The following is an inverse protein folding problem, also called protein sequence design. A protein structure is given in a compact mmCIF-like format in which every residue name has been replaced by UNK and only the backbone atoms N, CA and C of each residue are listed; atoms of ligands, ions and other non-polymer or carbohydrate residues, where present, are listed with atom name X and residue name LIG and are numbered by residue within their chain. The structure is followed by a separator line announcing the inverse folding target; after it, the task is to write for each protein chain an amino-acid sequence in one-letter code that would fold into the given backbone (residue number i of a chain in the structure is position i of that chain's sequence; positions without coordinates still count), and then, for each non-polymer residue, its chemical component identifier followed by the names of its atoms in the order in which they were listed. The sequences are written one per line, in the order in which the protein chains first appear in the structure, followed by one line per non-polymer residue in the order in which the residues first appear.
data_IF_368623402177
#
_entry.id   IF_368623402177
#
_cell.length_a   1.000
_cell.length_b   1.000
_cell.length_c   1.000
_cell.angle_alpha   90.00
_cell.angle_beta   90.00
_cell.angle_gamma   90.00
#
_symmetry.space_group_name_H-M   'P 1'
#
loop_
_entity.id
_entity.type
_entity.pdbx_description
1 polymer ?
#
# COMPACT_ATOMS: atom_id res chain seq x y z
N UNK A 1 -10.25 71.15 28.71
CA UNK A 1 -11.91 70.53 28.34
C UNK A 1 -11.30 69.96 26.95
N UNK A 2 -11.40 68.64 26.98
CA UNK A 2 -12.25 67.88 26.11
C UNK A 2 -12.34 66.30 26.39
N UNK A 3 -13.76 65.80 26.73
CA UNK A 3 -14.61 65.18 26.69
C UNK A 3 -13.97 63.71 26.23
N UNK A 4 -13.45 62.36 26.89
CA UNK A 4 -13.74 61.28 26.53
C UNK A 4 -14.94 60.19 25.81
N UNK A 5 -15.38 59.96 25.23
CA UNK A 5 -16.59 59.23 25.37
C UNK A 5 -16.38 58.00 25.09
N UNK A 6 -17.12 57.09 25.57
CA UNK A 6 -17.64 55.54 25.33
C UNK A 6 -17.63 55.11 24.61
N UNK A 7 -17.64 54.04 23.35
CA UNK A 7 -18.30 53.40 23.07
C UNK A 7 -16.96 52.61 21.99
N UNK A 8 -16.93 51.22 21.83
CA UNK A 8 -18.00 50.06 22.20
C UNK A 8 -17.43 48.95 21.48
N UNK A 9 -16.92 47.68 22.31
CA UNK A 9 -16.23 46.82 21.45
C UNK A 9 -17.02 45.49 21.03
N UNK A 10 -16.91 45.34 19.57
CA UNK A 10 -17.20 44.03 19.33
C UNK A 10 -16.91 43.06 19.64
N UNK A 11 -17.22 42.54 20.95
CA UNK A 11 -17.04 41.23 21.69
C UNK A 11 -18.10 40.82 22.40
N UNK A 12 -19.25 40.60 22.44
CA UNK A 12 -20.34 40.18 22.80
C UNK A 12 -21.63 39.79 21.65
N UNK A 13 -21.47 39.78 20.58
CA UNK A 13 -23.00 39.48 19.92
C UNK A 13 -22.96 38.64 19.00
N UNK A 14 -21.59 38.07 19.03
CA UNK A 14 -22.13 36.54 18.26
C UNK A 14 -21.62 35.13 19.59
N UNK A 15 -22.31 35.06 20.34
CA UNK A 15 -22.27 34.09 21.29
C UNK A 15 -23.75 33.91 21.77
N UNK A 16 -24.91 34.35 21.14
CA UNK A 16 -25.98 34.60 22.01
C UNK A 16 -27.02 33.93 20.02
N UNK A 17 -26.60 33.36 19.43
CA UNK A 17 -26.83 32.99 17.98
C UNK A 17 -27.11 31.70 17.96
N UNK A 18 -25.50 30.69 18.65
CA UNK A 18 -25.53 29.38 18.80
C UNK A 18 -26.18 28.53 20.31
N UNK A 19 -26.55 29.34 21.11
CA UNK A 19 -27.49 28.98 21.94
C UNK A 19 -28.94 28.73 21.70
N UNK A 20 -29.86 29.34 20.44
CA UNK A 20 -30.91 29.08 20.40
C UNK A 20 -31.90 28.56 19.38
N UNK A 21 -30.83 27.34 18.57
CA UNK A 21 -31.51 27.06 17.28
C UNK A 21 -31.28 25.38 18.47
N UNK A 22 -31.15 25.02 19.82
CA UNK A 22 -31.26 23.71 20.13
C UNK A 22 -33.05 23.17 20.46
N UNK A 23 -33.96 24.04 19.96
CA UNK A 23 -35.33 24.19 20.33
C UNK A 23 -36.51 23.78 19.80
N UNK A 24 -36.06 24.10 18.40
CA UNK A 24 -36.78 23.72 17.04
C UNK A 24 -36.76 22.52 16.35
N UNK A 25 -37.37 21.50 16.59
CA UNK A 25 -37.11 20.37 15.66
C UNK A 25 -37.81 20.03 13.99
N UNK A 26 -36.79 20.69 13.40
CA UNK A 26 -36.41 20.68 12.31
C UNK A 26 -35.89 19.43 11.68
N UNK A 27 -37.01 18.86 10.39
CA UNK A 27 -36.73 17.19 10.53
C UNK A 27 -35.21 17.53 9.29
N UNK A 28 -33.92 17.60 9.05
CA UNK A 28 -33.69 17.22 7.80
C UNK A 28 -33.88 16.08 6.96
N UNK A 29 -34.02 15.95 5.68
CA UNK A 29 -33.98 14.85 4.86
C UNK A 29 -32.92 14.12 4.89
N UNK A 30 -33.03 12.64 5.07
CA UNK A 30 -32.45 11.69 4.73
C UNK A 30 -31.42 11.52 4.00
N UNK A 31 -29.87 11.99 4.42
CA UNK A 31 -28.93 11.32 3.85
C UNK A 31 -29.19 10.12 3.82
N UNK A 32 -28.95 9.18 2.61
CA UNK A 32 -29.21 7.94 2.66
C UNK A 32 -27.50 7.20 2.85
N UNK A 33 -28.18 6.49 4.57
CA UNK A 33 -27.33 6.24 5.47
C UNK A 33 -26.42 5.22 4.29
N UNK A 34 -25.13 5.14 4.04
CA UNK A 34 -24.52 3.95 4.52
C UNK A 34 -24.58 3.28 5.90
N UNK A 35 -25.32 2.48 6.29
CA UNK A 35 -25.50 1.64 7.65
C UNK A 35 -23.60 1.42 7.70
N UNK A 36 -23.23 2.18 9.14
CA UNK A 36 -22.39 1.62 9.88
C UNK A 36 -23.06 0.72 10.35
N UNK A 37 -22.83 -0.43 10.30
CA UNK A 37 -23.10 -1.82 11.00
C UNK A 37 -23.04 -1.94 12.57
N UNK A 38 -23.91 -1.24 13.60
CA UNK A 38 -23.44 -1.09 14.89
C UNK A 38 -22.81 -2.28 15.15
N UNK A 39 -21.59 -2.03 15.84
CA UNK A 39 -20.49 -3.04 16.07
C UNK A 39 -21.63 -3.85 17.61
N UNK A 40 -22.30 -4.40 17.52
CA UNK A 40 -23.05 -5.69 18.37
C UNK A 40 -21.72 -6.32 19.10
N UNK A 41 -21.48 -5.75 20.30
CA UNK A 41 -20.73 -6.31 21.38
C UNK A 41 -21.44 -7.77 21.54
N UNK A 42 -21.45 -8.43 21.03
CA UNK A 42 -22.21 -9.93 21.05
C UNK A 42 -22.25 -11.24 20.29
N UNK A 43 -21.80 -11.06 19.01
CA UNK A 43 -21.91 -11.88 17.95
C UNK A 43 -20.68 -12.58 17.99
N UNK A 44 -20.47 -13.43 18.87
CA UNK A 44 -19.55 -14.62 18.34
C UNK A 44 -19.69 -15.86 16.98
N UNK A 45 -20.29 -14.73 16.30
CA UNK A 45 -19.92 -15.41 14.80
C UNK A 45 -18.71 -16.42 14.88
N UNK A 46 -18.53 -17.29 14.42
CA UNK A 46 -17.18 -18.78 14.69
C UNK A 46 -16.88 -18.07 13.29
N UNK A 47 -16.02 -17.54 13.11
CA UNK A 47 -15.05 -17.55 11.69
C UNK A 47 -14.46 -18.49 11.53
N UNK A 48 -14.67 -19.29 10.76
CA UNK A 48 -14.20 -20.58 9.97
C UNK A 48 -12.66 -20.20 9.88
N UNK A 49 -11.49 -20.74 10.94
CA UNK A 49 -9.80 -20.79 10.53
C UNK A 49 -9.97 -20.69 9.33
N UNK A 50 -9.72 -20.10 8.79
CA UNK A 50 -8.99 -20.55 7.04
C UNK A 50 -7.14 -20.60 7.79
N UNK A 51 -6.54 -22.06 7.44
CA UNK A 51 -5.80 -22.66 7.91
C UNK A 51 -4.89 -22.05 6.48
N UNK A 52 -4.11 -21.51 6.57
CA UNK A 52 -3.12 -20.69 5.18
C UNK A 52 -1.53 -21.94 5.25
N UNK A 53 -0.79 -22.10 3.82
CA UNK A 53 0.36 -23.00 4.06
C UNK A 53 1.24 -21.99 5.00
N UNK A 54 2.40 -22.75 5.63
CA UNK A 54 3.22 -22.17 5.84
C UNK A 54 3.93 -21.38 5.20
N UNK A 55 4.42 -20.27 5.24
CA UNK A 55 5.39 -19.56 4.50
C UNK A 55 5.80 -17.87 5.12
N UNK A 56 6.97 -17.66 4.79
CA UNK A 56 7.87 -16.16 5.30
C UNK A 56 8.30 -15.88 4.22
N UNK A 57 8.43 -14.35 3.92
CA UNK A 57 8.76 -13.84 2.89
C UNK A 57 9.57 -12.25 3.38
N UNK A 58 11.19 -12.19 3.79
CA UNK A 58 12.19 -11.28 4.19
C UNK A 58 12.57 -10.78 3.37
N UNK A 59 12.65 -9.33 3.16
CA UNK A 59 13.04 -8.61 1.80
C UNK A 59 12.74 -7.06 1.54
N UNK A 60 13.28 -6.86 0.41
CA UNK A 60 12.87 -4.95 -0.39
C UNK A 60 11.61 -5.39 -1.39
N UNK A 61 10.88 -4.49 -1.52
CA UNK A 61 9.95 -4.30 -2.49
C UNK A 61 10.27 -2.72 -3.30
N UNK A 62 10.54 -2.41 -4.50
CA UNK A 62 10.17 -1.34 -4.85
C UNK A 62 8.92 -1.16 -5.68
N UNK A 63 8.61 0.03 -5.82
CA UNK A 63 6.87 0.86 -5.95
C UNK A 63 7.56 1.79 -6.78
N UNK A 64 6.40 1.63 -7.78
CA UNK A 64 6.17 2.95 -8.78
C UNK A 64 4.70 3.13 -9.17
N UNK A 65 4.06 4.41 -8.71
CA UNK A 65 2.48 4.87 -8.96
C UNK A 65 3.17 6.35 -9.72
N UNK A 66 1.95 6.08 -10.67
CA UNK A 66 1.55 7.29 -11.63
C UNK A 66 1.48 8.40 -10.63
N UNK A 67 1.76 9.07 -9.48
CA UNK A 67 1.05 10.08 -9.03
C UNK A 67 2.34 11.15 -8.67
N UNK A 68 2.06 12.59 -8.46
CA UNK A 68 3.08 13.29 -8.90
C UNK A 68 4.18 13.39 -7.62
N UNK A 69 4.19 13.71 -6.69
CA UNK A 69 4.99 13.83 -5.31
C UNK A 69 4.70 12.39 -4.71
N UNK A 70 3.83 12.58 -3.37
CA UNK A 70 3.85 11.15 -2.79
C UNK A 70 2.35 10.54 -3.13
N UNK A 71 1.96 9.64 -3.02
CA UNK A 71 0.91 8.73 -3.31
C UNK A 71 -0.35 9.16 -2.16
N UNK A 72 -1.03 9.92 -2.76
CA UNK A 72 -2.46 10.53 -1.76
C UNK A 72 -2.83 9.28 -0.99
N UNK A 73 -2.94 8.35 -1.51
CA UNK A 73 -3.47 7.14 -0.84
C UNK A 73 -2.97 6.97 0.04
N UNK A 74 -1.76 7.10 0.79
CA UNK A 74 -0.77 6.74 2.02
C UNK A 74 -0.91 7.93 3.09
N UNK A 75 -1.71 9.07 2.58
CA UNK A 75 -0.98 10.40 3.23
C UNK A 75 -2.43 11.16 3.89
N UNK A 76 -3.13 11.39 2.46
CA UNK A 76 -4.71 11.92 2.74
C UNK A 76 -4.96 11.72 4.12
N UNK A 77 -6.10 12.95 3.79
CA UNK A 77 -7.56 13.04 5.13
C UNK A 77 -8.58 12.05 5.34
N UNK A 78 -8.97 11.44 4.04
CA UNK A 78 -9.32 10.28 3.92
C UNK A 78 -9.10 9.18 4.34
N UNK A 79 -10.09 8.42 4.65
CA UNK A 79 -9.25 6.57 4.90
C UNK A 79 -8.37 6.44 3.51
N UNK A 80 -7.19 5.22 4.07
CA UNK A 80 -6.04 4.89 3.15
C UNK A 80 -6.85 4.34 2.02
N UNK A 81 -6.34 4.42 0.75
CA UNK A 81 -6.58 3.95 -0.53
C UNK A 81 -8.11 4.46 -1.33
N UNK A 82 -9.04 5.18 -0.32
CA UNK A 82 -10.23 5.97 -0.60
C UNK A 82 -9.87 6.93 -1.62
N UNK A 83 -8.87 8.03 -1.22
CA UNK A 83 -9.21 9.12 -2.15
C UNK A 83 -9.16 8.85 -3.49
N UNK A 84 -9.28 9.77 -4.65
CA UNK A 84 -8.79 9.59 -6.16
C UNK A 84 -6.74 9.81 -6.08
N UNK A 85 -6.46 8.69 -7.00
CA UNK A 85 -4.79 9.08 -7.67
C UNK A 85 -5.06 10.69 -7.76
N UNK A 86 -3.86 11.16 -8.66
CA UNK A 86 -3.26 12.46 -8.92
C UNK A 86 -3.79 12.30 -10.73
N UNK A 87 -3.42 11.06 -11.30
CA UNK A 87 -4.06 10.83 -12.46
C UNK A 87 -4.84 9.02 -12.50
N UNK A 88 -5.57 9.16 -13.43
CA UNK A 88 -6.26 8.13 -13.77
C UNK A 88 -5.96 7.68 -15.23
N UNK A 89 -5.61 6.45 -15.68
CA UNK A 89 -5.90 5.13 -14.56
C UNK A 89 -4.60 5.24 -13.49
N UNK A 90 -4.72 4.79 -12.32
CA UNK A 90 -3.60 4.54 -11.46
C UNK A 90 -2.50 3.32 -11.42
N UNK A 91 -1.74 3.97 -12.46
CA UNK A 91 -1.08 2.30 -12.78
C UNK A 91 0.26 2.25 -11.84
N UNK A 92 0.38 0.99 -11.64
CA UNK A 92 1.47 0.71 -10.19
C UNK A 92 1.97 -0.49 -10.55
N UNK A 93 3.45 -0.39 -10.32
CA UNK A 93 4.49 -1.40 -10.63
C UNK A 93 5.38 -1.30 -8.87
N UNK A 94 4.92 -3.00 -8.75
CA UNK A 94 5.58 -3.21 -7.75
C UNK A 94 6.66 -4.54 -7.82
N UNK A 95 7.96 -4.35 -7.68
CA UNK A 95 9.20 -5.55 -7.48
C UNK A 95 9.30 -5.71 -6.32
N UNK A 96 9.26 -6.88 -6.28
CA UNK A 96 9.60 -7.76 -4.35
C UNK A 96 10.98 -8.71 -4.84
N UNK A 97 11.98 -8.55 -4.03
CA UNK A 97 13.01 -9.20 -3.92
C UNK A 97 13.08 -9.58 -2.80
N UNK A 98 12.89 -11.44 -2.44
CA UNK A 98 13.14 -12.32 -1.64
C UNK A 98 14.61 -12.46 -1.04
N UNK A 99 15.12 -11.94 0.10
CA UNK A 99 16.64 -12.29 0.62
C UNK A 99 16.20 -13.70 1.25
N UNK A 100 15.82 -13.86 1.84
CA UNK A 100 15.04 -14.64 2.92
C UNK A 100 13.82 -14.86 2.68
N UNK A 101 13.16 -16.40 3.09
CA UNK A 101 11.72 -16.98 2.98
C UNK A 101 12.14 -18.54 2.50
N UNK A 102 10.47 -18.96 2.82
CA UNK A 102 10.33 -20.37 2.60
C UNK A 102 8.70 -19.97 2.14
N UNK A 103 8.18 -21.65 1.70
CA UNK A 103 6.84 -21.90 1.70
C UNK A 103 6.96 -23.51 1.74
N UNK A 104 6.49 -23.80 2.91
CA UNK A 104 6.50 -24.84 3.73
C UNK A 104 8.06 -25.72 3.63
N UNK A 105 8.57 -26.69 2.77
CA UNK A 105 10.11 -26.90 2.76
C UNK A 105 10.45 -26.13 1.84
N UNK A 106 9.73 -25.08 0.75
CA UNK A 106 10.31 -24.93 -0.56
C UNK A 106 11.40 -23.39 -0.22
N UNK A 107 12.81 -23.16 -0.16
CA UNK A 107 12.94 -22.21 0.23
C UNK A 107 13.33 -21.10 -1.22
N UNK A 108 12.86 -20.42 -0.54
CA UNK A 108 12.26 -18.82 -1.66
C UNK A 108 13.61 -17.79 -2.22
N UNK A 109 14.92 -17.85 -0.69
CA UNK A 109 15.54 -17.23 -0.58
C UNK A 109 16.14 -16.77 -2.46
N UNK A 110 16.32 -15.66 -3.10
CA UNK A 110 16.94 -15.04 -4.14
C UNK A 110 15.73 -15.15 -5.25
N UNK A 111 14.38 -15.71 -4.86
CA UNK A 111 13.19 -15.41 -5.81
C UNK A 111 12.53 -14.01 -5.84
N UNK A 112 12.41 -13.60 -7.35
CA UNK A 112 11.91 -11.99 -7.21
C UNK A 112 10.44 -12.13 -7.86
N UNK A 113 9.25 -11.15 -7.66
CA UNK A 113 8.12 -10.91 -8.58
C UNK A 113 7.85 -9.56 -8.42
N UNK A 114 7.17 -9.71 -9.49
CA UNK A 114 6.58 -8.27 -9.51
C UNK A 114 4.96 -8.38 -10.31
N UNK A 115 3.99 -7.24 -9.53
CA UNK A 115 2.41 -7.57 -9.35
C UNK A 115 2.53 -5.95 -9.93
N UNK A 116 1.76 -6.18 -11.57
CA UNK A 116 1.31 -4.33 -11.74
C UNK A 116 -0.15 -4.74 -12.19
N UNK A 117 -0.51 -3.97 -11.97
CA UNK A 117 -2.12 -3.12 -11.41
C UNK A 117 -2.29 -1.94 -12.12
N UNK A 118 -3.54 -2.05 -12.40
CA UNK A 118 -4.25 -0.62 -13.14
C UNK A 118 -5.44 -0.65 -12.16
N UNK A 119 -5.87 0.51 -11.76
CA UNK A 119 -7.39 0.75 -11.81
C UNK A 119 -8.07 2.61 -12.79
N UNK A 120 -8.82 2.42 -12.93
CA UNK A 120 -9.45 3.54 -13.21
C UNK A 120 -10.44 4.23 -12.13
N UNK A 121 -9.86 3.75 -11.22
CA UNK A 121 -10.85 5.05 -10.02
C UNK A 121 -9.84 4.59 -8.98
N UNK A 122 -10.21 4.61 -7.04
CA UNK A 122 -9.40 4.47 -6.15
C UNK A 122 -8.90 3.24 -5.72
N UNK A 123 -7.80 3.27 -5.57
CA UNK A 123 -7.61 2.08 -4.57
C UNK A 123 -8.28 0.85 -4.17
N UNK A 124 -9.21 1.45 -3.29
CA UNK A 124 -10.20 0.45 -2.99
C UNK A 124 -11.48 0.25 -3.66
N UNK A 125 -11.41 0.31 -4.48
CA UNK A 125 -12.48 -0.57 -5.36
C UNK A 125 -12.21 -1.57 -6.08
N UNK A 126 -12.50 -2.73 -6.34
CA UNK A 126 -12.83 -4.03 -6.84
C UNK A 126 -12.73 -3.58 -8.51
N UNK A 127 -11.60 -3.25 -8.99
CA UNK A 127 -11.85 -2.91 -9.77
C UNK A 127 -10.31 -2.73 -10.66
N UNK A 128 -9.68 -3.56 -10.02
CA UNK A 128 -8.19 -3.59 -10.87
C UNK A 128 -8.00 -4.19 -12.27
N UNK A 129 -7.15 -3.98 -12.87
CA UNK A 129 -6.31 -5.44 -14.26
C UNK A 129 -5.06 -5.36 -13.31
N UNK A 130 -4.87 -6.76 -13.29
CA UNK A 130 -3.36 -6.83 -12.77
C UNK A 130 -2.60 -7.86 -13.52
N UNK A 131 -1.10 -8.08 -13.65
CA UNK A 131 0.03 -9.14 -14.18
C UNK A 131 1.04 -9.52 -13.34
N UNK A 132 0.89 -10.48 -13.21
CA UNK A 132 2.33 -11.11 -12.58
C UNK A 132 2.94 -11.93 -12.95
N UNK A 133 4.41 -11.62 -12.21
CA UNK A 133 5.67 -11.90 -13.03
C UNK A 133 6.48 -12.39 -12.27
N UNK A 134 7.04 -13.77 -12.41
CA UNK A 134 7.90 -14.42 -11.51
C UNK A 134 9.29 -14.53 -11.82
N UNK A 135 10.21 -14.50 -11.07
CA UNK A 135 11.34 -15.10 -11.51
C UNK A 135 12.04 -16.28 -10.23
N UNK A 136 11.78 -17.57 -10.68
CA UNK A 136 12.20 -18.59 -10.08
C UNK A 136 12.89 -19.61 -10.70
N UNK A 137 14.20 -20.35 -10.55
CA UNK A 137 14.62 -21.55 -11.11
C UNK A 137 14.25 -22.85 -10.78
N UNK A 138 13.50 -23.32 -10.21
CA UNK A 138 13.33 -24.72 -9.99
C UNK A 138 11.14 -24.48 -10.25
N UNK A 139 10.86 -25.54 -10.46
CA UNK A 139 9.14 -25.86 -10.34
C UNK A 139 8.31 -25.27 -9.43
N UNK A 140 9.92 -26.08 -7.76
CA UNK A 140 9.51 -26.08 -6.27
C UNK A 140 8.42 -24.93 -6.40
N UNK A 141 9.70 -23.73 -6.60
CA UNK A 141 9.65 -22.19 -6.17
C UNK A 141 8.46 -21.96 -6.87
N UNK A 142 8.34 -21.91 -8.38
CA UNK A 142 8.03 -21.39 -9.69
C UNK A 142 5.90 -21.39 -8.94
N UNK A 143 5.77 -22.82 -8.50
CA UNK A 143 4.48 -23.24 -7.89
C UNK A 143 4.14 -22.79 -6.63
N UNK A 144 5.04 -22.34 -5.72
CA UNK A 144 5.39 -21.89 -4.45
C UNK A 144 5.01 -20.15 -3.96
N UNK A 145 5.46 -19.83 -5.65
CA UNK A 145 5.44 -18.24 -5.67
C UNK A 145 4.05 -17.93 -6.50
N UNK A 146 3.58 -19.23 -7.28
CA UNK A 146 2.08 -18.53 -8.20
C UNK A 146 1.56 -18.63 -7.07
N UNK A 147 1.37 -19.56 -6.04
CA UNK A 147 0.18 -19.81 -4.32
C UNK A 147 0.43 -18.35 -4.02
N UNK A 148 1.83 -17.59 -3.27
CA UNK A 148 2.12 -16.55 -2.87
C UNK A 148 1.26 -15.25 -3.43
N UNK A 149 2.21 -15.02 -5.19
CA UNK A 149 1.96 -13.81 -5.69
C UNK A 149 0.33 -13.60 -6.35
N UNK A 150 -0.11 -14.83 -6.35
CA UNK A 150 -1.97 -14.50 -6.91
C UNK A 150 -2.85 -14.85 -5.60
N UNK A 151 -2.54 -14.52 -4.57
CA UNK A 151 -3.18 -14.75 -2.85
C UNK A 151 -3.52 -15.49 -2.38
N UNK A 152 -3.74 -16.79 -3.13
CA UNK A 152 -4.09 -18.25 -2.64
C UNK A 152 -3.71 -18.97 -1.32
N UNK A 153 -1.99 -18.21 -1.43
CA UNK A 153 -1.95 -18.44 -0.03
C UNK A 153 -1.76 -17.56 1.05
N UNK A 154 -3.23 -16.75 0.69
CA UNK A 154 -2.98 -15.78 2.04
C UNK A 154 -2.32 -14.47 1.91
N UNK A 155 -2.07 -13.41 3.16
CA UNK A 155 -1.11 -12.66 2.96
C UNK A 155 -1.49 -12.02 1.85
N UNK A 156 -0.98 -10.05 2.18
CA UNK A 156 -0.91 -9.24 1.46
C UNK A 156 -1.64 -9.30 -0.14
N UNK A 157 -1.22 -10.10 -1.06
CA UNK A 157 -1.53 -10.17 -2.40
C UNK A 157 -2.79 -11.19 -2.00
N UNK A 158 -3.37 -11.35 -1.08
CA UNK A 158 -4.81 -12.16 -0.83
C UNK A 158 -5.33 -10.82 -1.56
N UNK A 159 -5.13 -9.52 -0.89
CA UNK A 159 -5.93 -8.47 -0.47
C UNK A 159 -6.02 -7.96 -1.91
N UNK A 160 -4.76 -7.54 -2.61
CA UNK A 160 -4.77 -7.29 -3.84
C UNK A 160 -5.65 -8.29 -4.75
N UNK A 161 -5.32 -9.80 -4.59
CA UNK A 161 -6.40 -10.27 -5.75
C UNK A 161 -7.72 -9.98 -5.38
N UNK A 162 -8.18 -9.86 -4.16
CA UNK A 162 -9.41 -9.37 -3.57
C UNK A 162 -10.14 -8.37 -4.86
N UNK A 163 -9.31 -7.75 -4.91
CA UNK A 163 -9.66 -6.21 -5.41
C UNK A 163 -9.23 -6.25 -7.07
N UNK A 164 -8.66 -7.12 -7.91
CA UNK A 164 -8.19 -7.83 -8.91
C UNK A 164 -9.81 -7.92 -9.68
N UNK A 165 -10.35 -7.50 -10.64
CA UNK A 165 -11.85 -7.68 -11.51
C UNK A 165 -10.73 -8.65 -12.95
N UNK A 166 -9.96 -8.03 -13.53
CA UNK A 166 -9.04 -8.80 -14.50
C UNK A 166 -7.81 -9.14 -14.07
N UNK A 167 -7.82 -10.24 -14.54
CA UNK A 167 -6.11 -10.77 -14.60
C UNK A 167 -5.73 -11.67 -15.21
N UNK A 168 -4.51 -10.90 -15.54
CA UNK A 168 -3.86 -11.78 -16.55
C UNK A 168 -3.23 -12.42 -16.68
N UNK A 169 -3.01 -13.51 -15.54
CA UNK A 169 -2.23 -14.64 -14.89
C UNK A 169 -0.51 -14.02 -14.96
N UNK A 170 0.19 -15.83 -14.56
CA UNK A 170 1.67 -15.32 -14.00
C UNK A 170 1.99 -15.71 -15.06
N UNK A 171 3.57 -14.99 -15.38
CA UNK A 171 4.54 -15.35 -16.43
C UNK A 171 6.24 -15.70 -15.88
N UNK A 172 6.55 -16.37 -16.01
CA UNK A 172 7.79 -16.87 -15.93
C UNK A 172 8.75 -15.88 -16.31
N UNK A 173 9.57 -14.94 -16.25
CA UNK A 173 10.60 -14.34 -16.69
C UNK A 173 11.93 -14.27 -15.45
N UNK A 174 13.28 -13.47 -16.45
CA UNK A 174 14.06 -13.33 -15.64
C UNK A 174 13.83 -11.87 -15.23
N UNK A 175 14.46 -11.51 -13.70
CA UNK A 175 13.96 -10.05 -13.11
C UNK A 175 15.43 -9.64 -12.85
N UNK A 176 16.28 -8.64 -13.08
CA UNK A 176 17.13 -8.02 -12.85
C UNK A 176 16.86 -7.27 -11.75
N UNK A 177 17.63 -6.90 -10.92
CA UNK A 177 18.02 -6.29 -9.74
C UNK A 177 18.98 -5.81 -8.63
N UNK A 178 19.18 -4.47 -8.99
CA UNK A 178 20.11 -3.93 -8.41
C UNK A 178 19.87 -2.66 -6.86
N UNK A 179 20.75 -2.80 -6.23
CA UNK A 179 20.77 -1.74 -5.14
C UNK A 179 22.33 -1.37 -5.15
N UNK A 180 22.51 -0.63 -5.68
CA UNK A 180 23.99 0.02 -5.94
C UNK A 180 24.89 0.82 -4.42
N UNK A 181 23.31 1.67 -3.72
CA UNK A 181 23.67 2.56 -2.74
C UNK A 181 22.31 2.57 -1.67
N UNK A 182 22.51 3.21 -0.90
CA UNK A 182 21.20 3.71 -0.15
C UNK A 182 19.86 4.96 -0.71
N UNK A 183 20.42 5.10 -2.15
CA UNK A 183 19.36 5.59 -2.60
C UNK A 183 18.63 5.50 -3.95
N UNK A 184 19.54 4.62 -4.77
CA UNK A 184 19.16 3.72 -5.77
C UNK A 184 18.95 2.51 -5.97
N UNK A 185 18.35 2.29 -6.40
CA UNK A 185 17.30 1.29 -7.12
C UNK A 185 17.02 0.63 -8.40
N UNK A 186 17.03 -0.28 -9.09
CA UNK A 186 16.55 -1.08 -10.23
C UNK A 186 15.90 -2.00 -10.38
N UNK A 187 14.89 -2.31 -11.30
CA UNK A 187 14.51 -3.27 -11.53
C UNK A 187 14.16 -3.68 -12.98
N UNK A 188 14.39 -4.75 -13.84
CA UNK A 188 14.23 -4.84 -15.57
C UNK A 188 13.59 -5.92 -15.49
N UNK A 189 12.92 -6.02 -16.88
CA UNK A 189 12.26 -7.30 -17.29
C UNK A 189 12.64 -7.24 -18.72
N UNK A 190 13.72 -7.73 -19.26
CA UNK A 190 13.53 -7.68 -20.99
C UNK A 190 12.20 -7.49 -21.49
N UNK A 191 12.29 -6.50 -22.58
CA UNK A 191 11.40 -6.06 -23.69
C UNK A 191 9.68 -5.76 -22.88
N UNK A 192 9.52 -5.67 -21.31
CA UNK A 192 8.55 -5.37 -20.61
C UNK A 192 8.87 -4.42 -19.52
N UNK A 193 9.12 -4.47 -19.23
CA UNK A 193 9.80 -3.61 -17.61
C UNK A 193 11.14 -2.65 -17.45
N UNK A 194 11.06 -1.78 -17.46
CA UNK A 194 12.42 -0.76 -16.61
C UNK A 194 12.02 -0.29 -15.52
N UNK A 195 12.53 -0.26 -14.15
CA UNK A 195 11.83 0.29 -13.08
C UNK A 195 13.39 0.95 -12.37
N UNK A 196 13.84 2.48 -12.58
CA UNK A 196 14.99 2.95 -12.09
C UNK A 196 14.40 4.10 -11.06
N UNK A 197 14.88 4.07 -10.21
CA UNK A 197 13.73 5.09 -9.15
C UNK A 197 15.08 5.84 -8.47
N UNK A 198 15.26 6.64 -7.26
CA UNK A 198 15.83 7.78 -6.42
C UNK A 198 15.32 7.96 -5.51
N UNK A 199 15.70 8.02 -4.29
CA UNK A 199 15.47 8.38 -3.04
C UNK A 199 15.53 9.48 -3.39
N UNK A 200 14.37 10.64 -2.78
CA UNK A 200 13.91 12.29 -2.37
C UNK A 200 15.21 12.11 -1.44
N UNK A 201 16.35 13.03 -1.67
CA UNK A 201 17.20 14.09 -0.38
C UNK A 201 16.40 14.33 0.30
N UNK A 202 16.28 14.77 1.90
CA UNK A 202 15.92 15.25 2.96
C UNK A 202 16.83 16.41 2.68
N UNK A 203 16.22 17.63 3.74
CA UNK A 203 16.87 18.97 4.15
C UNK A 203 17.78 18.24 4.93
N UNK A 204 18.60 17.31 5.63
CA UNK A 204 19.61 17.16 6.34
C UNK A 204 19.90 16.44 5.96
N UNK A 205 21.58 15.85 6.41
CA UNK A 205 22.70 14.88 6.67
C UNK A 205 22.50 14.44 5.27
N UNK A 206 22.16 14.78 3.91
CA UNK A 206 22.27 14.25 2.51
C UNK A 206 21.64 12.74 2.77
N UNK A 207 20.45 12.69 3.82
CA UNK A 207 20.39 11.55 4.13
C UNK A 207 18.12 11.23 3.31
N UNK A 208 17.61 10.42 2.52
CA UNK A 208 16.55 9.94 2.45
C UNK A 208 15.67 10.28 2.71
N UNK A 209 14.44 10.92 2.84
CA UNK A 209 13.48 11.02 3.02
C UNK A 209 12.21 9.70 3.49
N UNK A 210 12.15 9.19 4.77
CA UNK A 210 11.55 8.03 4.97
C UNK A 210 10.35 8.71 5.69
N UNK A 211 9.28 7.34 5.36
CA UNK A 211 7.94 7.67 5.77
C UNK A 211 7.68 6.27 7.00
N UNK A 212 7.46 6.31 7.67
CA UNK A 212 6.83 5.56 8.61
C UNK A 212 5.38 5.26 9.16
N UNK A 213 4.77 3.96 8.87
CA UNK A 213 3.67 3.70 9.20
C UNK A 213 2.39 4.37 8.62
N UNK A 214 2.80 4.50 7.28
CA UNK A 214 2.07 5.10 6.13
C UNK A 214 1.34 3.79 5.00
N UNK A 215 2.74 3.11 5.04
CA UNK A 215 2.25 1.76 3.48
C UNK A 215 1.97 0.56 4.21
N UNK A 216 1.08 0.09 3.02
CA UNK A 216 0.42 -1.56 3.57
C UNK A 216 1.38 -2.25 3.36
N UNK A 217 2.67 -1.86 1.95
CA UNK A 217 3.49 -2.96 1.69
C UNK A 217 4.78 -3.11 2.73
N UNK A 218 5.10 -1.95 3.17
CA UNK A 218 6.04 -2.03 4.15
C UNK A 218 5.86 -0.83 5.57
N UNK A 219 6.18 -1.39 6.51
CA UNK A 219 6.33 -0.30 7.91
C UNK A 219 7.14 0.86 7.51
N UNK A 220 8.74 0.75 7.07
CA UNK A 220 9.40 2.11 6.63
C UNK A 220 9.54 1.94 5.10
N UNK A 221 8.86 3.00 4.59
CA UNK A 221 9.43 3.74 3.08
C UNK A 221 10.39 4.51 2.77
N UNK A 222 10.35 4.31 1.84
CA UNK A 222 11.52 5.83 1.37
C UNK A 222 11.00 6.40 0.53
N UNK A 223 10.74 8.08 0.57
CA UNK A 223 9.92 8.42 -0.43
C UNK A 223 10.93 8.09 -1.73
N UNK A 224 10.32 8.44 -2.58
CA UNK A 224 11.29 8.29 -3.97
C UNK A 224 10.62 9.16 -5.34
N UNK A 225 11.73 8.73 -6.73
CA UNK A 225 10.85 8.78 -7.70
C UNK A 225 11.24 8.50 -8.44
N UNK A 226 10.71 8.04 -9.52
CA UNK A 226 11.09 7.44 -11.46
C UNK A 226 12.09 8.36 -12.05
N UNK A 227 13.35 7.48 -12.27
CA UNK A 227 14.34 8.10 -12.97
C UNK A 227 14.03 7.12 -14.76
N UNK A 228 13.69 6.99 -14.79
CA UNK A 228 13.14 5.90 -15.86
C UNK A 228 12.20 4.83 -15.44
N UNK A 229 11.17 4.92 -15.63
CA UNK A 229 9.94 4.17 -15.30
C UNK A 229 9.40 3.71 -16.94
N UNK A 230 9.13 2.35 -17.35
CA UNK A 230 8.65 1.82 -18.40
C UNK A 230 7.93 0.34 -18.28
N UNK A 231 6.76 0.39 -18.74
CA UNK A 231 6.21 -0.94 -19.40
C UNK A 231 5.08 -1.14 -19.76
N UNK A 232 5.37 -2.35 -20.42
CA UNK A 232 4.35 -2.68 -21.64
C UNK A 232 4.28 -4.04 -21.99
N UNK A 233 2.99 -4.43 -21.77
CA UNK A 233 2.59 -5.51 -22.05
C UNK A 233 1.27 -5.94 -21.73
N UNK A 234 0.62 -6.81 -20.38
CA UNK A 234 -0.72 -6.65 -20.76
C UNK A 234 -1.51 -5.19 -19.94
N UNK A 235 -0.99 -4.72 -19.72
CA UNK A 235 -1.97 -3.26 -18.88
C UNK A 235 -1.65 -2.10 -20.05
N UNK A 236 -1.16 -2.45 -21.07
CA UNK A 236 -0.73 -1.53 -22.01
C UNK A 236 0.85 -0.68 -21.92
N UNK A 237 1.22 0.21 -22.81
CA UNK A 237 2.28 0.85 -22.32
C UNK A 237 2.07 1.84 -21.01
N UNK A 238 3.04 1.88 -19.98
CA UNK A 238 2.80 2.56 -18.49
C UNK A 238 4.29 3.60 -19.33
N UNK A 239 4.12 4.93 -18.60
CA UNK A 239 5.27 5.56 -18.14
C UNK A 239 5.12 6.31 -16.76
N UNK A 240 5.57 6.16 -16.03
CA UNK A 240 5.67 6.72 -15.08
C UNK A 240 7.28 7.47 -13.99
N UNK A 241 7.86 7.58 -15.21
CA UNK A 241 9.29 8.72 -15.32
C UNK A 241 8.95 10.29 -14.86
N UNK A 242 9.78 10.04 -13.82
CA UNK A 242 9.24 11.70 -12.85
C UNK A 242 8.35 11.71 -11.68
N UNK A 243 7.81 10.24 -11.75
CA UNK A 243 6.42 10.13 -10.64
C UNK A 243 6.73 9.91 -9.31
N UNK A 244 6.21 9.46 -8.65
CA UNK A 244 5.88 9.02 -7.02
C UNK A 244 6.81 7.01 -7.57
N UNK A 245 7.97 7.33 -6.42
CA UNK A 245 8.43 6.17 -6.24
C UNK A 245 8.14 5.72 -4.50
N UNK A 246 8.48 4.42 -3.97
CA UNK A 246 8.95 4.13 -2.98
C UNK A 246 9.80 3.01 -2.89
N UNK A 247 10.72 2.87 -2.02
CA UNK A 247 11.33 1.34 -1.46
C UNK A 247 11.46 1.29 -0.32
N UNK A 248 10.95 0.32 0.56
CA UNK A 248 11.12 -0.48 1.73
C UNK A 248 11.93 -1.68 2.37
N UNK A 249 11.79 -2.53 3.12
CA UNK A 249 11.68 -3.63 3.94
C UNK A 249 10.54 -4.14 4.45
N UNK A 250 10.26 -5.62 3.49
CA UNK A 250 8.91 -5.75 3.96
C UNK A 250 8.94 -7.22 4.94
N UNK A 251 8.52 -7.76 5.61
CA UNK A 251 8.62 -9.36 6.36
C UNK A 251 6.78 -10.01 6.03
N UNK A 252 6.31 -10.62 5.54
CA UNK A 252 5.23 -11.09 5.06
C UNK A 252 4.96 -12.41 5.34
N UNK A 253 3.75 -13.04 5.91
CA UNK A 253 3.21 -14.56 6.47
C UNK A 253 1.57 -14.17 5.68
N UNK A 254 1.15 -15.50 5.71
CA UNK A 254 0.08 -15.96 5.93
C UNK A 254 -1.19 -15.00 6.07
N UNK A 255 -1.28 -14.76 7.34
CA UNK A 255 -1.35 -14.05 8.07
C UNK A 255 -1.33 -12.53 8.12
N UNK A 256 -0.55 -11.74 7.77
CA UNK A 256 -0.02 -10.72 7.72
C UNK A 256 -1.59 -9.96 6.59
N UNK A 257 -2.30 -8.92 7.63
CA UNK A 257 -3.06 -8.10 6.68
C UNK A 257 -2.47 -7.28 5.88
N UNK A 258 -3.01 -6.83 5.04
CA UNK A 258 -2.72 -5.41 4.24
C UNK A 258 -2.51 -4.39 5.28
N UNK A 259 -1.07 -4.07 5.64
CA UNK A 259 -1.05 -3.11 6.68
C UNK A 259 -0.80 -2.92 7.79
N UNK A 260 0.36 -4.29 8.78
CA UNK A 260 0.47 -3.88 10.34
C UNK A 260 1.92 -4.82 10.71
N UNK A 261 2.62 -3.50 11.00
CA UNK A 261 3.91 -3.70 11.94
C UNK A 261 4.91 -5.23 12.26
N UNK A 262 5.78 -5.28 11.62
CA UNK A 262 7.06 -6.03 12.36
C UNK A 262 7.05 -6.32 13.60
N UNK A 263 6.93 -5.33 14.40
CA UNK A 263 7.29 -5.56 15.91
C UNK A 263 6.15 -6.49 16.79
N UNK A 264 4.28 -6.45 15.92
CA UNK A 264 3.66 -7.59 16.95
C UNK A 264 3.93 -8.76 16.14
N UNK A 265 4.63 -9.43 15.27
CA UNK A 265 4.55 -10.81 14.84
C UNK A 265 6.18 -11.75 15.97
N UNK A 266 7.26 -10.64 16.07
CA UNK A 266 8.26 -10.81 16.67
C UNK A 266 7.67 -11.11 18.48
N UNK A 267 7.44 -10.11 18.67
CA UNK A 267 6.70 -9.89 20.35
C UNK A 267 5.44 -10.89 20.22
N UNK A 268 4.73 -11.44 19.22
CA UNK A 268 3.29 -13.02 19.62
C UNK A 268 4.95 -14.05 19.45
N UNK A 269 5.87 -14.09 18.16
CA UNK A 269 6.50 -15.73 18.55
C UNK A 269 7.21 -15.67 20.06
N UNK A 270 7.76 -13.96 19.96
CA UNK A 270 8.84 -14.59 21.22
C UNK A 270 8.16 -14.87 22.52
N UNK A 271 7.01 -14.71 22.61
CA UNK A 271 5.89 -14.67 23.36
C UNK A 271 5.30 -16.51 23.48
N UNK A 272 5.16 -17.18 22.63
CA UNK A 272 4.97 -18.53 22.05
C UNK A 272 5.66 -19.54 22.50
N UNK A 273 7.06 -19.01 22.45
CA UNK A 273 8.35 -19.64 22.60
C UNK A 273 8.61 -19.65 24.10
N UNK A 274 8.05 -18.54 24.91
CA UNK A 274 8.45 -18.70 26.00
C UNK A 274 7.06 -19.48 27.43
N UNK A 275 6.49 -20.29 26.26
CA UNK A 275 5.65 -21.03 27.37
C UNK A 275 6.08 -22.77 26.83
#
# INVERSE_FOLDING_TARGET
MFSWAESGRPGFALWQIIFAQRQLGMILPETNGYHLSAYKKGEKTMKKKVEYPDWKLDGEYIESCSCDVSCPCLVSAQAHNTILPDYLPCDVLLTFIIDEGHFESVDLAGCKFVVAFSTPREMCLKNWTTAYYIDAKTPGQQAALTQIVTGKAGGPTAGMADHTEENHGVRLVDIEYERKDIYSRTATIDDIMTVKIKAKVGMHDNLPVVIENASDLAYVVTQSYGTDVRYQDHLRVMNNTGRNAFYGRYVWVPESPIGIKYDRYEKKEKKANKK
#
